data_IF_748710638838
#
_entry.id   IF_748710638838
#
_cell.length_a   1.000
_cell.length_b   1.000
_cell.length_c   1.000
_cell.angle_alpha   90.00
_cell.angle_beta   90.00
_cell.angle_gamma   90.00
#
_symmetry.space_group_name_H-M   'P 1'
#
loop_
_entity.id
_entity.type
_entity.pdbx_description
1 polymer ?
#
# COMPACT_ATOMS: atom_id res chain seq x y z
N UNK A 1 20.64 6.59 32.63
CA UNK A 1 19.42 5.87 32.89
C UNK A 1 18.19 6.19 31.86
N UNK A 2 17.71 6.58 30.92
CA UNK A 2 16.44 6.63 30.48
C UNK A 2 15.54 5.65 30.65
N UNK A 3 14.53 5.82 31.54
CA UNK A 3 13.45 5.03 31.79
C UNK A 3 12.65 5.36 30.83
N UNK A 4 11.96 4.11 30.02
CA UNK A 4 11.22 4.02 29.14
C UNK A 4 10.02 4.35 29.55
N UNK A 5 9.59 5.82 30.08
CA UNK A 5 8.26 5.76 30.74
C UNK A 5 6.92 6.07 29.77
N UNK A 6 7.08 6.14 28.53
CA UNK A 6 5.49 5.97 27.67
C UNK A 6 4.34 5.05 28.03
N UNK A 7 5.01 4.08 28.62
CA UNK A 7 3.71 2.96 28.90
C UNK A 7 3.06 3.27 30.37
N UNK A 8 4.53 3.72 31.10
CA UNK A 8 4.17 4.14 32.77
C UNK A 8 2.89 5.66 32.52
N UNK A 9 3.30 6.45 32.01
CA UNK A 9 2.72 7.74 31.27
C UNK A 9 1.27 7.23 31.21
N UNK A 10 1.41 6.34 30.16
CA UNK A 10 -0.49 6.11 29.33
C UNK A 10 -1.51 5.34 30.44
N UNK A 11 -0.68 4.49 31.18
CA UNK A 11 -1.22 4.00 32.55
C UNK A 11 -1.68 4.99 33.49
N UNK A 12 -0.88 6.06 33.55
CA UNK A 12 -1.27 7.51 34.79
C UNK A 12 -2.30 7.53 34.11
N UNK A 13 -2.18 8.02 32.89
CA UNK A 13 -3.61 9.31 32.37
C UNK A 13 -4.62 8.57 32.37
N UNK A 14 -4.42 7.52 31.85
CA UNK A 14 -5.96 6.58 31.90
C UNK A 14 -6.61 6.26 33.44
N UNK A 15 -5.61 5.63 34.11
CA UNK A 15 -6.14 6.22 36.07
C UNK A 15 -6.80 7.35 36.19
N UNK A 16 -6.02 8.61 35.95
CA UNK A 16 -6.75 10.10 36.07
C UNK A 16 -7.47 10.27 35.38
N UNK A 17 -7.91 9.99 33.89
CA UNK A 17 -8.72 10.35 32.81
C UNK A 17 -10.32 9.65 33.23
N UNK A 18 -10.02 8.04 33.76
CA UNK A 18 -11.17 7.62 33.68
C UNK A 18 -12.43 7.81 34.85
N UNK A 19 -11.19 7.85 36.13
CA UNK A 19 -12.46 8.58 36.95
C UNK A 19 -12.99 9.47 36.79
N UNK A 20 -12.25 10.47 36.43
CA UNK A 20 -12.55 12.18 36.04
C UNK A 20 -13.45 11.71 34.80
N UNK A 21 -13.61 11.20 33.80
CA UNK A 21 -14.70 11.34 32.63
C UNK A 21 -16.14 10.85 33.43
N UNK A 22 -15.82 9.52 34.53
CA UNK A 22 -17.18 8.95 35.26
C UNK A 22 -18.02 9.93 35.78
N UNK A 23 -16.82 10.88 36.94
CA UNK A 23 -17.76 11.93 37.57
C UNK A 23 -18.70 13.19 36.58
N UNK A 24 -17.51 13.47 35.96
CA UNK A 24 -18.69 14.61 35.00
C UNK A 24 -19.75 13.92 34.23
N UNK A 25 -19.84 12.47 33.90
CA UNK A 25 -21.18 12.02 33.44
C UNK A 25 -21.94 11.84 34.33
N UNK A 26 -22.04 11.75 35.89
CA UNK A 26 -22.82 11.55 36.91
C UNK A 26 -23.48 12.87 37.10
N UNK A 27 -22.55 13.95 37.11
CA UNK A 27 -22.94 15.45 37.17
C UNK A 27 -24.52 16.07 36.35
N UNK A 28 -24.96 14.96 35.23
CA UNK A 28 -25.78 15.10 34.53
C UNK A 28 -26.99 14.73 34.83
N UNK A 29 -27.05 13.44 35.52
CA UNK A 29 -27.83 12.31 36.24
C UNK A 29 -27.70 12.18 37.89
N UNK A 30 -28.53 13.36 38.43
CA UNK A 30 -28.19 13.68 39.76
C UNK A 30 -28.98 12.19 40.55
N UNK A 31 -30.26 11.60 40.00
CA UNK A 31 -31.12 10.99 40.83
C UNK A 31 -30.66 9.40 40.64
N UNK A 32 -29.37 8.73 40.28
CA UNK A 32 -29.33 7.34 40.36
C UNK A 32 -27.57 7.35 40.57
N UNK A 33 -27.18 7.28 41.72
CA UNK A 33 -25.83 6.93 42.06
C UNK A 33 -25.24 5.60 42.17
N UNK A 34 -24.60 5.47 40.70
CA UNK A 34 -24.28 3.39 40.68
C UNK A 34 -22.59 4.12 40.90
N UNK A 35 -22.44 2.90 42.29
CA UNK A 35 -21.21 3.27 42.75
C UNK A 35 -20.22 2.14 41.78
N UNK A 36 -19.32 3.07 40.92
CA UNK A 36 -18.54 2.18 39.69
C UNK A 36 -17.41 1.87 40.53
N UNK A 37 -16.76 0.49 41.02
CA UNK A 37 -15.72 0.20 41.26
C UNK A 37 -14.99 -0.02 40.81
N UNK A 38 -13.69 0.16 40.35
CA UNK A 38 -12.70 0.06 38.98
C UNK A 38 -11.66 -1.30 39.66
N UNK A 39 -11.52 -2.15 38.99
CA UNK A 39 -10.76 -3.67 39.75
C UNK A 39 -10.08 -3.27 38.52
N UNK A 40 -8.41 -3.34 38.51
CA UNK A 40 -7.50 -3.44 36.90
C UNK A 40 -6.86 -4.82 37.57
N UNK A 41 -6.74 -5.64 36.21
CA UNK A 41 -6.28 -6.70 36.25
C UNK A 41 -5.21 -6.92 34.78
N UNK A 42 -4.15 -7.58 35.08
CA UNK A 42 -2.90 -7.45 34.14
C UNK A 42 -3.32 -8.79 33.44
N UNK A 43 -3.49 -8.81 31.86
CA UNK A 43 -3.67 -9.71 31.69
C UNK A 43 -2.95 -10.69 31.15
N UNK A 44 -1.36 -10.16 31.09
CA UNK A 44 -0.17 -10.51 30.78
C UNK A 44 0.78 -10.43 31.20
N UNK A 45 1.35 -11.55 31.87
CA UNK A 45 2.76 -11.41 32.86
C UNK A 45 4.18 -10.44 32.29
N UNK A 46 4.19 -10.10 30.96
CA UNK A 46 5.38 -9.61 30.47
C UNK A 46 4.45 -8.05 29.53
N UNK A 47 5.64 -6.88 30.05
CA UNK A 47 5.24 -5.95 29.40
C UNK A 47 5.85 -6.13 27.95
N UNK A 48 5.27 -5.47 27.34
CA UNK A 48 5.82 -5.06 25.90
C UNK A 48 5.49 -3.73 25.78
N UNK A 49 6.54 -2.99 25.12
CA UNK A 49 6.87 -1.56 25.30
C UNK A 49 6.28 -1.11 23.86
N UNK A 50 5.78 0.24 24.34
CA UNK A 50 4.23 0.59 22.99
C UNK A 50 5.59 1.20 21.84
N UNK A 51 6.69 1.31 21.37
CA UNK A 51 7.09 1.83 20.62
C UNK A 51 7.47 0.60 20.18
N UNK A 52 7.38 -0.75 20.56
CA UNK A 52 7.89 -2.27 19.93
C UNK A 52 6.53 -2.69 19.15
N UNK A 53 5.30 -2.27 20.02
CA UNK A 53 3.65 -2.80 19.62
C UNK A 53 3.96 -2.11 18.35
N UNK A 54 4.04 -0.62 18.11
CA UNK A 54 3.92 0.17 16.90
C UNK A 54 4.26 0.11 16.06
N UNK A 55 5.93 -0.50 16.18
CA UNK A 55 6.62 -0.90 14.69
C UNK A 55 6.07 -2.07 13.50
N UNK A 56 5.54 -2.76 14.84
CA UNK A 56 5.32 -4.14 13.82
C UNK A 56 4.29 -3.51 12.45
N UNK A 57 2.91 -3.44 12.76
CA UNK A 57 1.95 -2.59 11.65
C UNK A 57 2.93 -1.61 10.93
N UNK A 58 3.86 -0.70 11.17
CA UNK A 58 4.69 0.16 10.32
C UNK A 58 5.37 -0.54 9.62
N UNK A 59 5.97 -1.65 9.94
CA UNK A 59 7.01 -2.51 8.88
C UNK A 59 5.81 -3.26 8.23
N UNK A 60 4.31 -3.81 8.49
CA UNK A 60 3.67 -4.34 7.61
C UNK A 60 3.12 -3.44 6.41
N UNK A 61 2.83 -2.42 6.73
CA UNK A 61 2.34 -1.08 5.62
C UNK A 61 3.86 -0.53 4.78
N UNK A 62 4.95 -0.55 5.58
CA UNK A 62 6.01 -0.07 4.48
C UNK A 62 6.64 -1.30 3.25
N UNK A 63 6.15 -2.67 3.80
CA UNK A 63 6.11 -3.95 3.14
C UNK A 63 5.14 -3.73 2.37
N UNK A 64 3.94 -3.84 2.97
CA UNK A 64 2.63 -4.05 1.65
C UNK A 64 2.74 -2.85 0.55
N UNK A 65 3.43 -1.15 1.22
CA UNK A 65 3.86 -0.25 -0.28
C UNK A 65 4.89 -0.76 -0.99
N UNK A 66 5.76 -1.23 -0.38
CA UNK A 66 7.39 -1.73 -1.31
C UNK A 66 6.72 -2.91 -2.06
N UNK A 67 5.89 -3.72 -1.97
CA UNK A 67 5.60 -5.18 -2.49
C UNK A 67 4.42 -4.39 -3.84
N UNK A 68 3.44 -3.41 -3.86
CA UNK A 68 2.86 -2.80 -4.45
C UNK A 68 3.44 -2.23 -5.90
N UNK A 69 4.12 -1.21 -5.58
CA UNK A 69 5.19 -0.55 -5.80
C UNK A 69 6.00 -0.97 -7.30
N UNK A 70 6.78 -2.07 -6.68
CA UNK A 70 7.78 -3.13 -7.23
C UNK A 70 6.66 -3.63 -8.58
N UNK A 71 5.88 -4.37 -8.23
CA UNK A 71 5.13 -5.17 -8.76
C UNK A 71 4.59 -3.88 -9.42
N UNK A 72 4.03 -2.89 -9.50
CA UNK A 72 3.68 -1.58 -10.63
C UNK A 72 4.46 -1.38 -12.00
N UNK A 73 5.38 -1.62 -11.04
CA UNK A 73 6.96 -0.68 -11.83
C UNK A 73 7.43 -1.56 -13.20
N UNK A 74 7.19 -2.92 -12.58
CA UNK A 74 7.90 -3.74 -13.21
C UNK A 74 6.76 -4.44 -14.38
N UNK A 75 5.39 -3.69 -13.84
CA UNK A 75 4.23 -3.80 -15.13
C UNK A 75 4.46 -2.53 -16.20
N UNK A 76 5.21 -2.01 -15.69
CA UNK A 76 5.08 -0.31 -16.36
C UNK A 76 6.54 -0.65 -17.46
N UNK A 77 7.24 -1.15 -16.78
CA UNK A 77 8.44 -1.20 -17.41
C UNK A 77 9.15 -2.33 -18.76
N UNK A 78 7.90 -3.07 -18.78
CA UNK A 78 7.65 -4.35 -19.78
C UNK A 78 7.16 -3.75 -20.79
N UNK A 79 6.22 -3.02 -20.50
CA UNK A 79 5.59 -1.96 -21.38
C UNK A 79 6.53 -1.09 -22.45
N UNK A 80 7.25 -0.03 -21.69
CA UNK A 80 8.75 1.08 -22.26
C UNK A 80 9.27 0.20 -23.07
N UNK A 81 9.58 -1.04 -22.79
CA UNK A 81 10.93 -1.87 -23.20
C UNK A 81 10.49 -2.06 -24.77
N UNK A 82 9.41 -2.60 -24.54
CA UNK A 82 8.37 -3.28 -25.81
C UNK A 82 9.02 -4.59 -25.68
N UNK A 83 9.05 -5.42 -24.68
CA UNK A 83 9.80 -6.71 -24.74
C UNK A 83 8.58 -7.81 -24.67
N UNK A 84 7.09 -7.15 -24.63
CA UNK A 84 6.20 -8.04 -25.32
C UNK A 84 5.99 -8.60 -26.16
N UNK A 85 6.41 -7.67 -27.56
CA UNK A 85 6.79 -8.20 -28.98
C UNK A 85 7.87 -9.37 -29.23
N UNK A 86 8.65 -9.34 -28.60
CA UNK A 86 9.80 -9.94 -28.24
C UNK A 86 9.22 -11.09 -27.84
N UNK A 87 8.97 -11.34 -26.52
CA UNK A 87 8.11 -12.67 -26.08
C UNK A 87 7.17 -13.12 -26.82
N UNK A 88 6.04 -12.70 -27.63
CA UNK A 88 5.24 -13.22 -28.26
C UNK A 88 5.56 -14.03 -29.36
N UNK A 89 6.75 -13.41 -29.97
CA UNK A 89 7.66 -14.58 -30.69
C UNK A 89 8.93 -15.47 -30.01
N UNK A 90 9.02 -15.72 -28.83
CA UNK A 90 9.09 -16.68 -27.92
C UNK A 90 8.25 -17.83 -27.68
N UNK A 91 8.15 -19.25 -27.78
CA UNK A 91 7.33 -20.23 -27.31
C UNK A 91 7.39 -20.85 -25.94
N UNK A 92 7.42 -19.49 -24.77
CA UNK A 92 6.83 -19.52 -23.76
C UNK A 92 5.51 -19.09 -23.29
N UNK A 93 4.73 -20.09 -22.45
CA UNK A 93 3.56 -19.58 -21.82
C UNK A 93 3.71 -18.03 -21.41
N UNK A 94 2.64 -17.64 -21.47
CA UNK A 94 2.51 -16.35 -20.76
C UNK A 94 2.27 -16.62 -19.42
N UNK A 95 1.58 -17.49 -18.96
CA UNK A 95 1.53 -17.74 -17.47
C UNK A 95 2.74 -17.81 -16.73
N UNK A 96 3.90 -18.44 -17.21
CA UNK A 96 5.35 -18.10 -16.94
C UNK A 96 6.00 -17.70 -16.58
N UNK A 97 5.49 -16.15 -17.65
CA UNK A 97 6.19 -15.02 -17.57
C UNK A 97 5.41 -14.49 -16.51
N UNK A 98 4.29 -14.16 -16.02
CA UNK A 98 3.62 -13.61 -14.62
C UNK A 98 3.78 -14.22 -13.50
N UNK A 99 4.20 -15.13 -13.46
CA UNK A 99 4.78 -16.26 -12.17
C UNK A 99 5.66 -15.84 -12.15
N UNK A 100 7.01 -15.98 -12.85
CA UNK A 100 8.32 -15.54 -12.92
C UNK A 100 8.09 -14.06 -12.62
N UNK A 101 7.66 -13.10 -13.19
CA UNK A 101 7.27 -11.53 -12.80
C UNK A 101 7.13 -11.79 -11.23
N UNK A 102 6.03 -12.07 -10.68
CA UNK A 102 5.41 -11.94 -9.12
C UNK A 102 6.62 -12.89 -8.30
N UNK A 103 7.09 -13.56 -8.65
CA UNK A 103 8.42 -14.78 -8.28
C UNK A 103 9.43 -13.33 -7.53
N UNK A 104 9.92 -12.70 -9.22
CA UNK A 104 10.86 -12.25 -9.16
C UNK A 104 10.67 -11.04 -7.84
N UNK A 105 9.43 -10.12 -8.13
CA UNK A 105 8.84 -9.16 -6.85
C UNK A 105 8.89 -9.94 -5.83
N UNK A 106 8.22 -11.41 -5.24
CA UNK A 106 8.12 -11.97 -3.95
C UNK A 106 9.34 -11.85 -3.47
N UNK A 107 10.88 -12.38 -4.24
CA UNK A 107 12.02 -12.36 -4.19
C UNK A 107 12.69 -11.13 -3.32
N UNK A 108 12.22 -10.08 -3.94
CA UNK A 108 13.06 -8.86 -4.22
C UNK A 108 12.65 -8.51 -2.75
N UNK A 109 10.99 -8.17 -2.78
CA UNK A 109 10.25 -8.39 -1.03
C UNK A 109 11.06 -8.73 -0.03
N UNK A 110 10.78 -10.35 -0.30
CA UNK A 110 11.17 -11.19 1.28
C UNK A 110 12.97 -10.78 1.19
N UNK A 111 13.66 -10.11 0.30
CA UNK A 111 15.28 -9.77 0.61
C UNK A 111 15.35 -8.64 1.62
N UNK A 112 14.25 -7.66 1.03
CA UNK A 112 14.31 -6.33 1.66
C UNK A 112 13.60 -6.50 3.20
N UNK A 113 12.46 -7.39 3.31
CA UNK A 113 11.95 -7.49 4.36
C UNK A 113 13.19 -8.20 5.54
N UNK A 114 13.77 -9.31 4.61
CA UNK A 114 14.83 -9.91 5.73
C UNK A 114 15.81 -9.21 5.65
N UNK A 115 16.27 -8.05 5.43
CA UNK A 115 17.27 -6.87 5.91
C UNK A 115 16.71 -6.24 6.87
N UNK A 116 15.46 -5.81 6.94
CA UNK A 116 14.89 -4.59 7.71
C UNK A 116 14.57 -5.95 9.27
N UNK A 117 14.46 -6.68 9.15
CA UNK A 117 14.88 -7.95 10.23
C UNK A 117 15.18 -7.83 10.77
N UNK A 118 16.87 -8.53 10.12
CA UNK A 118 18.09 -8.21 10.44
C UNK A 118 18.47 -7.16 11.49
N UNK A 119 18.24 -6.36 10.58
CA UNK A 119 18.50 -4.72 11.61
C UNK A 119 17.70 -4.18 12.55
N UNK A 120 16.67 -5.02 12.59
CA UNK A 120 15.71 -4.41 13.94
C UNK A 120 16.39 -5.96 14.95
N UNK A 121 17.01 -7.11 14.90
CA UNK A 121 17.11 -7.66 15.23
C UNK A 121 18.44 -6.89 16.21
N UNK A 122 19.59 -6.73 14.92
CA UNK A 122 20.85 -6.25 15.30
C UNK A 122 20.36 -4.79 16.77
N UNK A 123 19.68 -3.84 16.01
CA UNK A 123 19.32 -3.14 16.89
C UNK A 123 18.87 -3.37 18.46
N UNK A 124 18.15 -4.17 18.94
CA UNK A 124 17.70 -5.24 19.58
C UNK A 124 16.23 -4.10 20.00
N UNK A 125 15.33 -4.14 19.16
CA UNK A 125 14.44 -3.32 18.72
C UNK A 125 12.95 -4.29 18.97
N UNK A 126 13.39 -5.36 18.28
CA UNK A 126 12.39 -6.58 17.96
C UNK A 126 13.32 -7.62 18.69
N UNK A 127 12.57 -8.17 20.02
CA UNK A 127 13.47 -9.21 20.24
C UNK A 127 12.58 -10.81 20.25
N UNK A 128 11.79 -11.02 19.31
CA UNK A 128 11.53 -12.54 18.95
C UNK A 128 11.46 -13.58 19.25
N UNK A 129 11.09 -13.92 20.97
CA UNK A 129 11.51 -14.92 21.68
C UNK A 129 11.10 -16.50 21.05
N UNK A 130 12.45 -17.15 21.32
CA UNK A 130 11.53 -18.40 20.82
C UNK A 130 11.61 -18.94 19.12
N UNK A 131 10.98 -19.54 19.01
CA UNK A 131 10.25 -20.66 17.82
C UNK A 131 9.65 -18.91 17.01
N UNK A 132 9.61 -18.00 17.83
CA UNK A 132 7.95 -17.08 16.64
C UNK A 132 8.91 -16.38 15.62
N UNK A 133 10.56 -16.95 15.53
CA UNK A 133 11.02 -15.84 13.82
C UNK A 133 10.06 -16.96 12.84
N UNK A 134 10.23 -18.34 13.06
CA UNK A 134 9.58 -18.97 11.36
C UNK A 134 8.19 -18.44 11.90
N UNK A 135 6.81 -18.58 12.24
CA UNK A 135 5.90 -17.68 11.61
C UNK A 135 6.01 -16.38 10.96
N UNK A 136 7.00 -15.61 12.12
CA UNK A 136 7.02 -13.94 11.34
C UNK A 136 7.41 -13.83 10.23
N UNK A 137 8.61 -14.97 9.44
CA UNK A 137 8.99 -14.59 8.38
C UNK A 137 8.09 -15.51 7.58
N UNK A 138 6.96 -16.45 7.45
CA UNK A 138 5.91 -16.94 7.05
C UNK A 138 5.03 -16.21 7.47
N UNK A 139 4.48 -14.83 7.69
CA UNK A 139 3.36 -14.09 7.89
C UNK A 139 3.64 -12.87 6.57
N UNK A 140 5.50 -12.07 7.20
CA UNK A 140 5.87 -11.23 6.14
C UNK A 140 6.15 -12.20 4.50
N UNK A 141 6.02 -12.86 4.52
CA UNK A 141 6.17 -14.12 2.62
C UNK A 141 4.52 -13.93 2.77
N UNK A 142 4.08 -13.83 3.23
CA UNK A 142 2.67 -14.13 2.47
C UNK A 142 1.52 -13.08 2.46
N UNK A 143 2.45 -11.97 2.66
CA UNK A 143 1.99 -10.59 2.99
C UNK A 143 2.46 -10.18 1.23
N UNK A 144 4.28 -10.61 1.31
CA UNK A 144 4.81 -9.92 0.71
C UNK A 144 4.26 -10.66 -1.00
N UNK A 145 3.87 -11.66 -0.99
CA UNK A 145 2.72 -12.54 -2.06
C UNK A 145 1.84 -11.85 -2.32
N UNK A 146 1.10 -11.46 -1.78
CA UNK A 146 -0.21 -10.82 -1.65
C UNK A 146 0.10 -9.56 -2.34
N UNK A 147 0.55 -8.80 -1.47
CA UNK A 147 1.14 -7.47 -2.28
C UNK A 147 2.05 -7.50 -3.62
N UNK A 148 3.21 -8.37 -3.84
CA UNK A 148 3.18 -8.64 -5.32
C UNK A 148 2.05 -8.41 -5.80
N UNK A 149 1.36 -9.44 -5.79
CA UNK A 149 0.74 -10.08 -6.73
C UNK A 149 -0.44 -8.95 -6.89
N UNK A 150 -0.66 -8.24 -5.72
CA UNK A 150 -1.54 -6.90 -6.15
C UNK A 150 -1.28 -6.07 -6.97
N UNK A 151 0.28 -5.76 -6.46
CA UNK A 151 0.73 -4.46 -7.19
C UNK A 151 0.90 -4.72 -8.81
N UNK A 152 1.29 -6.30 -9.53
CA UNK A 152 1.20 -6.91 -10.64
C UNK A 152 -0.41 -6.84 -11.62
N UNK A 153 -1.24 -6.78 -10.42
CA UNK A 153 -2.23 -7.38 -10.95
C UNK A 153 -3.13 -5.16 -11.51
N UNK A 154 -3.05 -4.51 -10.32
CA UNK A 154 -2.96 -3.26 -10.17
C UNK A 154 -2.07 -2.72 -11.48
N UNK A 155 -0.87 -2.71 -11.72
CA UNK A 155 0.07 -2.37 -12.62
C UNK A 155 -0.86 -2.58 -13.88
N UNK A 156 -1.38 -3.63 -14.39
CA UNK A 156 -1.94 -4.78 -15.80
C UNK A 156 -3.38 -4.02 -15.94
N UNK A 157 -4.09 -3.52 -14.55
CA UNK A 157 -5.17 -3.26 -14.31
C UNK A 157 -5.60 -1.73 -15.04
N UNK A 158 -4.67 -1.07 -14.20
CA UNK A 158 -4.95 0.47 -14.07
C UNK A 158 -4.42 1.07 -15.83
N UNK A 159 -3.45 -0.30 -16.71
CA UNK A 159 -3.26 -0.23 -18.04
C UNK A 159 -4.33 -0.43 -19.00
N UNK A 160 -5.32 -1.36 -18.17
CA UNK A 160 -6.60 -1.06 -18.92
C UNK A 160 -7.81 0.10 -18.75
N UNK A 161 -7.78 0.46 -17.78
CA UNK A 161 -8.19 1.73 -17.92
C UNK A 161 -7.55 3.20 -18.59
N UNK A 162 -6.27 2.72 -19.08
CA UNK A 162 -5.85 4.02 -19.97
C UNK A 162 -5.69 3.73 -20.94
N UNK A 163 -5.85 2.44 -21.41
CA UNK A 163 -6.25 2.02 -22.95
C UNK A 163 -7.82 2.26 -23.01
N UNK A 164 -8.42 2.22 -21.98
CA UNK A 164 -10.12 2.94 -22.49
C UNK A 164 -10.04 4.00 -22.56
N UNK A 165 -9.38 4.54 -21.32
CA UNK A 165 -9.31 6.68 -21.63
C UNK A 165 -8.72 6.97 -22.85
N UNK A 166 -7.95 6.25 -23.65
CA UNK A 166 -7.23 6.83 -24.82
C UNK A 166 -8.31 6.86 -25.70
N UNK A 167 -9.21 5.88 -26.17
CA UNK A 167 -10.01 5.27 -26.71
C UNK A 167 -11.24 5.96 -26.21
N UNK A 168 -11.60 6.83 -25.34
CA UNK A 168 -12.99 7.82 -24.72
C UNK A 168 -12.11 8.69 -25.42
N UNK A 169 -10.82 9.40 -25.98
CA UNK A 169 -10.43 10.85 -25.87
C UNK A 169 -10.19 10.67 -27.81
N UNK A 170 -10.80 9.84 -28.81
CA UNK A 170 -10.61 9.73 -29.73
C UNK A 170 -11.39 10.09 -30.84
N UNK A 171 -11.98 10.64 -30.29
CA UNK A 171 -13.57 10.92 -30.60
C UNK A 171 -14.14 12.48 -29.91
N UNK A 172 -13.90 13.50 -30.00
CA UNK A 172 -14.24 14.30 -31.22
C UNK A 172 -13.78 15.53 -31.93
N UNK A 173 -12.28 15.26 -32.06
CA UNK A 173 -11.34 16.21 -32.47
C UNK A 173 -11.28 16.22 -34.02
N UNK A 174 -11.90 15.27 -34.85
CA UNK A 174 -12.13 15.15 -36.26
C UNK A 174 -13.12 15.77 -36.70
N UNK A 175 -13.83 16.28 -35.77
CA UNK A 175 -14.99 17.22 -36.55
C UNK A 175 -14.17 18.86 -36.25
N UNK A 176 -13.54 19.03 -36.03
CA UNK A 176 -13.01 20.34 -35.29
C UNK A 176 -12.04 20.83 -36.77
N UNK A 177 -11.15 20.39 -37.20
CA UNK A 177 -10.26 20.36 -38.45
C UNK A 177 -11.20 20.27 -39.73
N UNK A 178 -12.42 20.37 -40.04
CA UNK A 178 -13.10 20.22 -41.33
C UNK A 178 -13.42 21.24 -41.53
N UNK A 179 -13.96 22.11 -40.27
CA UNK A 179 -14.84 23.52 -40.00
C UNK A 179 -13.99 24.65 -40.52
N UNK A 180 -12.17 24.48 -40.41
CA UNK A 180 -11.86 25.80 -40.18
C UNK A 180 -11.06 25.86 -41.33
N UNK A 181 -10.95 24.88 -42.51
CA UNK A 181 -10.50 25.36 -43.78
C UNK A 181 -11.52 25.65 -44.97
N UNK A 182 -12.26 26.37 -44.46
CA UNK A 182 -13.83 26.86 -45.39
C UNK A 182 -13.85 28.39 -45.24
N UNK A 183 -13.00 29.04 -44.31
CA UNK A 183 -13.23 30.09 -44.37
C UNK A 183 -12.21 31.41 -44.58
N UNK A 184 -11.22 30.79 -45.29
CA UNK A 184 -10.29 31.34 -45.39
C UNK A 184 -9.68 31.36 -47.07
N UNK A 185 -10.67 31.32 -48.09
CA UNK A 185 -10.23 31.96 -49.31
C UNK A 185 -10.87 32.90 -50.09
N UNK A 186 -10.91 33.84 -50.83
CA UNK A 186 -11.71 34.73 -51.04
C UNK A 186 -11.94 34.26 -52.82
N UNK A 187 -13.14 33.57 -53.75
CA UNK A 187 -12.96 33.36 -54.75
C UNK A 187 -13.06 34.21 -55.40
N UNK A 188 -11.84 34.74 -56.37
CA UNK A 188 -11.44 35.39 -57.28
C UNK A 188 -11.67 34.03 -58.51
N UNK A 189 -13.12 35.02 -59.74
CA UNK A 189 -13.92 34.51 -60.33
C UNK A 189 -12.40 34.92 -61.38
N UNK A 190 -12.13 33.59 -62.54
CA UNK A 190 -12.03 34.03 -63.97
C UNK A 190 -11.63 32.94 -65.05
N UNK A 191 -12.14 32.60 -65.80
CA UNK A 191 -11.96 32.18 -67.25
C UNK A 191 -12.02 30.15 -67.04
N UNK A 192 -12.80 29.82 -68.05
CA UNK A 192 -13.20 29.56 -69.35
C UNK A 192 -11.98 29.24 -69.81
N UNK A 193 -12.50 28.04 -70.53
CA UNK A 193 -11.89 27.43 -72.13
C UNK A 193 -11.59 25.93 -72.31
N UNK A 194 -11.22 25.43 -73.61
CA UNK A 194 -12.43 25.58 -74.49
C UNK A 194 -13.49 24.32 -74.52
#
# INVERSE_FOLDING_TARGET
>A
MQINNLNLDFTNDLRRSVPAAITNFYAGQPDTPIMVGVSESDLRPHDVDLVQFQLVPILVLLLTIMGIVNGGLAAAREFEDLTIKALLLSPIGRGTLIAGKILACWVTTMLVAAVVLALSFAFGVLRPAGWYWLPALAAIGLIALAAAGLGTALGGALRRFSAVAGQASTSPSTCFSSAEESVLQPSCRIGSRP
#
